data_IF_166851622308
#
_entry.id   IF_166851622308
#
_cell.length_a   1.000
_cell.length_b   1.000
_cell.length_c   1.000
_cell.angle_alpha   90.00
_cell.angle_beta   90.00
_cell.angle_gamma   90.00
#
_symmetry.space_group_name_H-M   'P 1'
#
loop_
_entity.id
_entity.type
_entity.pdbx_description
1 polymer ?
#
# COMPACT_ATOMS: atom_id res chain seq x y z
N UNK A 1 -9.99 6.15 -3.44
CA UNK A 1 -10.54 5.73 -2.05
C UNK A 1 -10.14 7.59 -1.68
N UNK A 2 -10.65 7.72 -0.06
CA UNK A 2 -10.51 8.64 0.53
C UNK A 2 -9.71 7.70 1.60
N UNK A 3 -8.49 8.46 2.49
CA UNK A 3 -8.30 7.84 4.01
C UNK A 3 -9.25 7.78 4.88
N UNK A 4 -10.07 8.74 5.46
CA UNK A 4 -11.24 8.72 6.37
C UNK A 4 -11.91 7.55 6.36
N UNK A 5 -12.43 6.99 4.66
CA UNK A 5 -13.15 5.88 4.76
C UNK A 5 -12.62 4.32 5.10
N UNK A 6 -11.29 4.44 4.99
CA UNK A 6 -11.13 3.05 5.59
C UNK A 6 -10.73 3.54 7.46
N UNK A 7 -10.40 4.29 7.95
CA UNK A 7 -10.37 4.17 9.49
C UNK A 7 -11.63 3.34 10.03
N UNK A 8 -12.95 3.58 10.06
CA UNK A 8 -14.13 3.52 9.82
C UNK A 8 -14.40 1.78 9.81
N UNK A 9 -13.60 0.50 9.35
CA UNK A 9 -13.93 -0.71 8.93
C UNK A 9 -13.03 -1.57 9.61
N UNK A 10 -13.75 -2.41 9.99
CA UNK A 10 -13.05 -3.94 10.57
C UNK A 10 -11.84 -4.35 9.85
N UNK A 11 -10.82 -5.10 10.39
CA UNK A 11 -9.74 -5.65 9.99
C UNK A 11 -9.81 -6.79 9.60
N UNK A 12 -10.86 -7.45 9.71
CA UNK A 12 -11.21 -8.76 8.38
C UNK A 12 -11.60 -7.88 7.35
N UNK A 13 -12.80 -6.52 7.12
CA UNK A 13 -12.85 -5.80 6.21
C UNK A 13 -12.22 -5.25 5.24
N UNK A 14 -10.98 -4.42 6.02
CA UNK A 14 -9.79 -4.31 5.56
C UNK A 14 -9.13 -5.36 4.32
N UNK A 15 -9.16 -6.70 5.16
CA UNK A 15 -8.36 -7.42 4.06
C UNK A 15 -9.52 -8.38 3.45
N UNK A 16 -10.29 -8.30 3.10
CA UNK A 16 -11.06 -8.39 2.18
C UNK A 16 -11.43 -7.71 1.39
N UNK A 17 -11.25 -6.22 1.72
CA UNK A 17 -10.74 -5.27 0.19
C UNK A 17 -8.94 -5.33 -0.19
N UNK A 18 -8.69 -5.47 0.85
CA UNK A 18 -7.07 -6.06 -0.24
C UNK A 18 -6.82 -6.55 -0.57
N UNK A 19 -7.47 -8.04 -0.70
CA UNK A 19 -7.55 -8.93 -1.59
C UNK A 19 -8.12 -8.60 -3.12
N UNK A 20 -9.64 -8.14 -3.06
CA UNK A 20 -10.48 -7.26 -4.08
C UNK A 20 -9.73 -6.56 -5.02
N UNK A 21 -8.92 -5.18 -4.30
CA UNK A 21 -8.15 -4.10 -5.07
C UNK A 21 -6.93 -5.00 -5.85
N UNK A 22 -6.70 -6.36 -5.11
CA UNK A 22 -5.35 -7.06 -5.99
C UNK A 22 -5.57 -7.38 -6.97
N UNK A 23 -7.33 -8.17 -6.94
CA UNK A 23 -7.69 -8.83 -8.22
C UNK A 23 -7.90 -7.97 -9.66
N UNK A 24 -8.33 -6.99 -8.40
CA UNK A 24 -8.65 -5.68 -9.64
C UNK A 24 -7.40 -5.28 -10.54
N UNK A 25 -6.25 -5.07 -9.56
CA UNK A 25 -5.01 -4.66 -10.47
C UNK A 25 -4.84 -5.63 -11.07
N UNK A 26 -4.77 -6.86 -10.54
CA UNK A 26 -4.19 -8.18 -11.58
C UNK A 26 -5.33 -8.25 -13.00
N UNK A 27 -6.53 -7.86 -12.68
CA UNK A 27 -7.76 -7.93 -14.31
C UNK A 27 -7.24 -6.51 -15.64
N UNK A 28 -6.66 -5.45 -14.65
CA UNK A 28 -5.70 -4.14 -15.46
C UNK A 28 -5.22 -4.32 -15.52
N UNK A 29 -4.15 -5.61 -15.13
CA UNK A 29 -2.70 -5.07 -15.58
C UNK A 29 -2.93 -6.86 -17.10
N UNK A 30 -4.07 -7.55 -16.83
CA UNK A 30 -4.13 -8.29 -17.62
C UNK A 30 -4.57 -7.84 -19.02
N UNK A 31 -5.64 -6.87 -18.77
CA UNK A 31 -6.31 -5.94 -19.72
C UNK A 31 -5.38 -5.05 -20.24
N UNK A 32 -3.98 -4.25 -19.87
CA UNK A 32 -3.30 -3.72 -20.47
C UNK A 32 -2.28 -4.55 -21.12
N UNK A 33 -2.03 -6.00 -20.95
CA UNK A 33 -0.86 -7.01 -21.63
C UNK A 33 -1.55 -7.04 -22.83
N UNK A 34 -3.15 -7.33 -22.77
CA UNK A 34 -3.99 -7.76 -24.15
C UNK A 34 -4.26 -6.42 -24.83
N UNK A 35 -3.53 -5.40 -24.35
CA UNK A 35 -3.75 -3.72 -24.86
C UNK A 35 -5.23 -3.24 -25.73
N UNK A 36 -6.87 -4.28 -24.21
CA UNK A 36 -7.81 -4.04 -24.01
C UNK A 36 -8.20 -3.07 -23.46
N UNK A 37 -6.98 -2.28 -22.52
CA UNK A 37 -7.62 -1.67 -21.60
C UNK A 37 -7.63 -0.22 -22.23
N UNK A 38 -8.92 0.16 -21.84
CA UNK A 38 -9.31 2.19 -22.03
C UNK A 38 -9.05 3.00 -20.89
N UNK A 39 -8.59 2.81 -19.85
CA UNK A 39 -8.26 3.88 -18.98
C UNK A 39 -6.79 3.40 -18.06
N UNK A 40 -6.15 3.68 -18.53
CA UNK A 40 -4.79 3.22 -18.42
C UNK A 40 -4.04 4.41 -16.97
N UNK A 41 -5.33 5.47 -16.36
CA UNK A 41 -5.72 5.76 -14.76
C UNK A 41 -5.95 5.03 -13.68
N UNK A 42 -6.83 4.15 -13.82
CA UNK A 42 -7.48 2.98 -13.19
C UNK A 42 -6.15 2.93 -12.62
N UNK A 43 -4.82 1.67 -13.00
CA UNK A 43 -4.28 1.16 -12.90
C UNK A 43 -3.64 2.12 -11.95
N UNK A 44 -3.17 3.31 -12.05
CA UNK A 44 -2.67 4.21 -11.13
C UNK A 44 -3.38 4.40 -9.39
N UNK A 45 -4.81 4.61 -9.49
CA UNK A 45 -6.14 4.66 -8.59
C UNK A 45 -5.61 3.16 -7.58
N UNK A 46 -5.80 2.24 -8.81
CA UNK A 46 -6.32 0.82 -7.60
C UNK A 46 -5.17 1.14 -6.95
N UNK A 47 -3.69 0.99 -7.37
CA UNK A 47 -2.93 0.91 -6.85
C UNK A 47 -2.39 1.68 -5.95
N UNK A 48 -3.07 3.40 -5.75
CA UNK A 48 -3.07 3.88 -4.29
C UNK A 48 -4.02 3.78 -3.68
N UNK A 49 -5.12 3.16 -4.15
CA UNK A 49 -6.04 2.93 -3.06
C UNK A 49 -5.54 1.34 -2.15
N UNK A 50 -4.60 0.25 -2.69
CA UNK A 50 -3.98 -0.63 -2.28
C UNK A 50 -3.04 0.10 -1.22
N UNK A 51 -2.19 0.78 -1.60
CA UNK A 51 -1.33 1.20 -0.51
C UNK A 51 -2.24 2.02 0.82
N UNK A 52 -2.72 2.66 0.45
CA UNK A 52 -4.00 3.17 1.44
C UNK A 52 -4.31 2.15 2.63
N UNK A 53 -5.34 1.02 2.36
CA UNK A 53 -5.44 -0.40 2.86
C UNK A 53 -4.48 -0.63 3.62
N UNK A 54 -3.03 -0.86 2.72
CA UNK A 54 -2.06 -1.38 3.56
C UNK A 54 -1.50 -0.53 4.61
N UNK A 55 -1.44 0.57 4.71
CA UNK A 55 -1.10 1.31 5.41
C UNK A 55 -2.44 2.09 6.60
N UNK A 56 -3.33 1.36 6.91
CA UNK A 56 -3.82 1.80 7.94
C UNK A 56 -4.17 -0.26 8.38
N UNK A 57 -3.89 -0.75 7.78
CA UNK A 57 -3.52 -2.59 8.26
C UNK A 57 -3.05 -1.88 9.36
N UNK A 58 -1.13 -1.68 8.58
CA UNK A 58 -0.24 -1.48 9.58
C UNK A 58 -0.57 -0.71 10.99
N UNK A 59 -0.79 0.00 10.60
CA UNK A 59 -1.48 1.65 11.78
C UNK A 59 -1.96 0.79 12.84
N UNK A 60 -2.98 0.13 12.44
CA UNK A 60 -4.11 -0.65 13.36
C UNK A 60 -3.16 -2.02 13.87
N UNK A 61 -2.09 -2.69 13.21
CA UNK A 61 -1.57 -3.44 13.92
C UNK A 61 -0.19 -2.81 15.20
N UNK A 62 -0.13 -1.69 14.50
CA UNK A 62 1.19 -0.65 15.28
C UNK A 62 0.53 0.07 16.54
N UNK A 63 -0.84 0.21 16.48
CA UNK A 63 -2.07 1.15 17.75
C UNK A 63 -2.56 0.00 18.65
N UNK A 64 -2.08 -1.50 18.68
CA UNK A 64 -2.08 -2.30 19.75
C UNK A 64 -3.71 -2.96 19.70
N UNK A 65 -4.09 -3.33 18.56
CA UNK A 65 -4.41 -4.82 19.01
C UNK A 65 -3.86 -6.27 18.09
N UNK A 66 -3.20 -6.56 19.07
CA UNK A 66 -2.18 -8.09 18.63
C UNK A 66 -3.23 -9.30 18.55
N UNK A 67 -3.65 -9.22 17.30
CA UNK A 67 -4.41 -10.48 17.13
C UNK A 67 -3.57 -11.54 16.29
N UNK A 68 -2.76 -12.21 16.86
CA UNK A 68 -2.01 -13.65 17.18
C UNK A 68 -0.72 -13.43 15.65
N UNK A 69 0.40 -13.07 16.19
CA UNK A 69 1.69 -13.96 15.90
C UNK A 69 2.56 -13.96 14.94
N UNK A 70 3.99 -14.37 14.70
CA UNK A 70 4.34 -13.33 14.36
C UNK A 70 5.24 -13.90 12.58
N UNK A 71 5.33 -12.95 11.94
CA UNK A 71 5.81 -13.47 10.67
C UNK A 71 7.10 -12.41 10.60
N UNK A 72 8.21 -12.88 11.24
CA UNK A 72 9.74 -12.10 11.15
C UNK A 72 9.82 -11.45 9.98
N UNK A 73 9.84 -9.78 10.13
CA UNK A 73 9.93 -9.12 8.27
C UNK A 73 10.57 -7.86 9.16
N UNK A 74 11.40 -7.58 9.71
CA UNK A 74 12.89 -7.52 10.29
C UNK A 74 12.61 -5.59 9.37
N UNK A 75 12.10 -4.35 10.07
CA UNK A 75 12.46 -3.11 9.67
C UNK A 75 13.48 -2.65 9.20
N UNK A 76 12.90 -2.91 7.58
CA UNK A 76 13.69 -2.31 6.42
C UNK A 76 14.58 -1.28 6.98
N UNK A 77 15.62 -0.87 6.79
CA UNK A 77 16.29 0.29 7.23
C UNK A 77 15.83 1.67 6.18
N UNK A 78 15.06 2.20 6.91
CA UNK A 78 14.81 3.54 5.72
C UNK A 78 15.93 4.20 5.83
N UNK A 79 16.55 3.97 4.33
CA UNK A 79 17.44 4.24 3.90
C UNK A 79 17.81 6.01 4.16
N UNK A 80 18.70 6.40 4.44
CA UNK A 80 19.15 8.12 4.81
C UNK A 80 18.97 8.43 3.74
N UNK A 81 18.47 9.54 3.28
CA UNK A 81 18.12 10.24 2.64
C UNK A 81 19.34 11.12 2.70
N UNK A 82 20.14 10.43 1.54
CA UNK A 82 21.80 10.64 1.41
C UNK A 82 22.31 12.39 1.58
N UNK A 83 22.87 12.43 2.51
CA UNK A 83 23.19 13.96 2.92
C UNK A 83 24.43 14.36 1.96
N UNK A 84 24.25 14.90 1.33
CA UNK A 84 24.62 14.87 -0.09
C UNK A 84 25.76 16.55 0.37
N UNK A 85 26.61 16.39 0.45
CA UNK A 85 28.30 17.05 0.50
C UNK A 85 27.76 18.24 0.50
N UNK A 86 28.12 19.11 0.98
CA UNK A 86 28.46 20.46 0.96
C UNK A 86 29.86 20.52 1.29
N UNK A 87 30.78 20.60 0.28
CA UNK A 87 32.06 21.09 0.31
C UNK A 87 32.59 22.40 1.07
N UNK A 88 32.81 22.22 2.27
CA UNK A 88 33.02 23.11 3.07
C UNK A 88 35.17 23.26 2.81
N UNK A 89 35.37 24.02 1.80
CA UNK A 89 37.06 23.59 2.07
C UNK A 89 36.89 25.04 1.61
N UNK A 90 37.92 26.15 2.28
CA UNK A 90 38.42 27.25 2.34
C UNK A 90 39.12 27.52 1.05
#
# INVERSE_FOLDING_TARGET
MKMKDLQGLSMPDLQKKLKDSRQELFNLRFQMATGQLQNHRQIRHVRHDLAQILTEIHLKEFNGEPAAAPVEAAPKPRRPRAAAASEEAP
#
